data_IF_376484056035
#
_entry.id   IF_376484056035
#
_cell.length_a   1.000
_cell.length_b   1.000
_cell.length_c   1.000
_cell.angle_alpha   90.00
_cell.angle_beta   90.00
_cell.angle_gamma   90.00
#
_symmetry.space_group_name_H-M   'P 1'
#
loop_
_entity.id
_entity.type
_entity.pdbx_description
1 polymer ?
#
# COMPACT_ATOMS: atom_id res chain seq x y z
N UNK A 1 19.41 44.73 -0.32
CA UNK A 1 18.40 44.42 0.42
C UNK A 1 18.80 43.24 1.07
N UNK A 2 18.38 43.23 2.35
CA UNK A 2 18.61 42.27 3.44
C UNK A 2 17.75 41.09 2.63
N UNK A 3 18.19 39.37 3.00
CA UNK A 3 17.49 38.32 2.74
C UNK A 3 16.62 37.85 3.45
N UNK A 4 15.51 38.14 2.87
CA UNK A 4 14.07 37.89 3.60
C UNK A 4 14.21 36.88 4.87
N UNK A 5 14.34 37.11 5.80
CA UNK A 5 14.43 36.06 6.85
C UNK A 5 13.50 34.98 7.37
N UNK A 6 14.11 33.81 7.07
CA UNK A 6 12.56 32.72 7.77
C UNK A 6 12.35 33.17 9.12
N UNK A 7 10.88 33.14 9.64
CA UNK A 7 10.28 33.12 10.88
C UNK A 7 10.98 32.57 11.77
N UNK A 8 10.95 31.19 11.62
CA UNK A 8 11.74 30.01 12.71
C UNK A 8 12.85 30.37 13.19
N UNK A 9 13.06 30.60 14.42
CA UNK A 9 13.83 31.16 15.16
C UNK A 9 15.35 29.90 15.57
N UNK A 10 14.95 28.76 15.87
CA UNK A 10 15.62 27.66 15.91
C UNK A 10 16.47 26.94 14.74
N UNK A 11 16.13 27.51 13.05
CA UNK A 11 16.34 26.64 12.48
C UNK A 11 17.54 26.99 11.70
N UNK A 12 17.77 25.41 11.59
CA UNK A 12 19.50 25.52 11.29
C UNK A 12 19.29 26.50 9.97
N UNK A 13 21.14 26.49 9.22
CA UNK A 13 21.42 27.71 8.56
C UNK A 13 20.94 27.44 6.67
N UNK A 14 21.17 25.83 6.51
CA UNK A 14 20.95 25.45 5.58
C UNK A 14 19.33 25.99 4.89
N UNK A 15 18.16 25.89 5.70
CA UNK A 15 16.74 26.22 5.71
C UNK A 15 16.88 27.66 4.78
N UNK A 16 17.55 28.80 5.04
CA UNK A 16 17.70 30.17 4.13
C UNK A 16 18.20 29.92 2.89
N UNK A 17 18.61 29.13 3.25
CA UNK A 17 19.60 28.79 1.73
C UNK A 17 18.41 28.42 1.16
N UNK A 18 17.56 27.60 0.95
CA UNK A 18 16.53 26.55 1.17
C UNK A 18 14.99 27.43 0.28
N UNK A 19 14.66 28.29 1.65
CA UNK A 19 14.14 29.31 1.38
C UNK A 19 14.34 29.93 0.40
N UNK A 20 15.55 30.81 -0.01
CA UNK A 20 15.58 32.07 -1.23
C UNK A 20 15.96 31.10 -2.38
N UNK A 21 16.12 29.74 -2.48
CA UNK A 21 16.09 29.24 -3.75
C UNK A 21 14.89 28.51 -4.03
N UNK A 22 14.08 28.28 -3.23
CA UNK A 22 12.71 28.00 -3.59
C UNK A 22 11.39 28.52 -3.40
N UNK A 23 11.74 29.72 -2.55
CA UNK A 23 10.89 30.82 -2.50
C UNK A 23 10.75 32.27 -3.84
N UNK A 24 10.04 32.27 -4.23
CA UNK A 24 10.27 33.84 -5.53
C UNK A 24 9.59 35.02 -4.58
N UNK A 25 8.66 34.95 -3.96
CA UNK A 25 8.64 36.11 -2.73
C UNK A 25 7.38 35.35 -1.89
N UNK A 26 7.37 36.12 -0.38
CA UNK A 26 6.15 35.27 0.08
C UNK A 26 5.01 35.19 0.13
N UNK A 27 4.23 33.50 0.14
CA UNK A 27 3.26 33.59 0.01
C UNK A 27 2.87 33.59 -1.77
N UNK A 28 3.51 33.28 -2.79
CA UNK A 28 3.80 32.62 -4.06
C UNK A 28 4.16 31.56 -4.44
N UNK A 29 4.19 30.82 -5.14
CA UNK A 29 4.61 29.19 -5.74
C UNK A 29 5.87 30.03 -6.28
N UNK A 30 7.08 29.21 -6.32
CA UNK A 30 8.50 29.86 -6.76
C UNK A 30 8.53 28.67 -8.06
N UNK A 31 9.77 28.77 -8.28
CA UNK A 31 9.64 27.47 -9.67
C UNK A 31 9.90 26.09 -9.12
N UNK A 32 9.90 25.50 -7.71
CA UNK A 32 9.81 24.69 -7.62
C UNK A 32 8.29 24.39 -7.11
N UNK A 33 7.06 24.94 -7.22
CA UNK A 33 6.15 24.86 -6.51
C UNK A 33 5.75 24.91 -5.47
N UNK A 34 6.97 25.39 -3.96
CA UNK A 34 6.57 25.45 -2.88
C UNK A 34 5.94 26.59 -2.66
N UNK A 35 5.14 26.94 -1.62
CA UNK A 35 4.65 27.91 -1.00
C UNK A 35 5.01 28.02 0.23
N UNK A 36 5.90 29.00 1.01
CA UNK A 36 6.09 29.26 2.25
C UNK A 36 5.20 29.52 3.33
N UNK A 37 5.11 28.99 4.63
CA UNK A 37 4.13 29.54 5.23
C UNK A 37 4.75 30.44 6.11
N UNK A 38 3.83 31.23 6.77
CA UNK A 38 3.90 32.27 7.71
C UNK A 38 3.96 31.90 8.85
N UNK A 39 4.83 32.33 10.28
CA UNK A 39 4.65 31.70 11.07
C UNK A 39 3.19 31.37 11.61
N UNK A 40 2.54 32.36 11.68
CA UNK A 40 1.14 31.99 11.66
C UNK A 40 0.14 30.93 10.90
N UNK A 41 0.64 30.72 9.49
CA UNK A 41 -0.06 29.57 9.02
C UNK A 41 0.65 28.19 9.26
N UNK A 42 2.12 28.18 9.63
CA UNK A 42 3.12 27.31 10.23
C UNK A 42 2.29 26.51 11.67
N UNK A 43 2.14 27.53 12.26
CA UNK A 43 1.19 27.60 13.68
C UNK A 43 0.31 26.75 13.65
N UNK A 44 -0.63 27.24 12.61
CA UNK A 44 -2.11 26.56 12.51
C UNK A 44 -1.89 24.94 12.00
N UNK A 45 -1.04 24.96 10.79
CA UNK A 45 -1.07 23.92 9.96
C UNK A 45 -0.21 22.84 11.03
N UNK A 46 0.70 23.29 12.26
CA UNK A 46 1.11 22.09 13.50
C UNK A 46 0.03 21.84 14.55
N UNK A 47 -1.15 22.70 14.27
CA UNK A 47 -2.36 22.66 15.36
C UNK A 47 -3.48 21.99 14.93
N UNK A 48 -3.46 21.79 13.60
CA UNK A 48 -4.43 20.88 12.65
C UNK A 48 -3.61 19.70 12.61
N UNK A 49 -2.46 19.18 12.22
CA UNK A 49 -2.01 17.75 12.48
C UNK A 49 -1.66 17.11 13.51
N UNK A 50 -1.69 18.15 15.20
CA UNK A 50 -1.73 17.75 16.39
C UNK A 50 -3.32 17.52 16.77
N UNK A 51 -4.16 18.29 16.40
CA UNK A 51 -5.52 18.29 16.86
C UNK A 51 -6.72 17.36 15.96
N UNK A 52 -5.86 17.09 14.86
CA UNK A 52 -6.50 15.77 13.92
C UNK A 52 -7.60 15.22 14.73
N UNK A 53 -8.75 14.94 14.67
CA UNK A 53 -9.71 14.16 15.68
C UNK A 53 -10.02 12.95 14.60
N UNK A 54 -10.85 12.24 15.22
CA UNK A 54 -10.94 10.74 14.52
C UNK A 54 -11.67 10.91 13.42
N UNK A 55 -11.89 12.20 13.12
CA UNK A 55 -12.66 12.37 11.85
C UNK A 55 -12.06 12.74 10.63
N UNK A 56 -11.07 13.14 10.80
CA UNK A 56 -10.11 13.67 9.46
C UNK A 56 -8.94 13.12 8.77
N UNK A 57 -9.76 11.46 9.17
CA UNK A 57 -8.18 10.66 8.81
C UNK A 57 -7.25 10.19 9.63
N UNK A 58 -7.67 9.94 10.94
CA UNK A 58 -6.86 10.19 12.16
C UNK A 58 -5.82 8.73 11.52
N UNK A 59 -4.12 9.10 12.82
CA UNK A 59 -3.56 7.88 12.45
C UNK A 59 -4.04 6.54 12.44
N UNK A 60 -4.61 6.17 13.05
CA UNK A 60 -5.34 5.00 13.19
C UNK A 60 -6.09 4.28 11.65
N UNK A 61 -5.95 5.19 10.96
CA UNK A 61 -6.83 5.02 9.20
C UNK A 61 -5.28 4.32 8.27
N UNK A 62 -4.17 4.93 8.76
CA UNK A 62 -2.82 5.05 8.13
C UNK A 62 -1.99 3.44 8.80
N UNK A 63 -2.15 3.43 9.83
CA UNK A 63 -0.94 2.81 10.80
C UNK A 63 -1.50 2.14 11.63
N UNK A 64 -1.42 0.67 12.24
CA UNK A 64 -1.69 0.03 13.67
C UNK A 64 -1.60 1.05 15.14
N UNK A 65 -2.23 0.60 15.72
CA UNK A 65 -2.59 1.35 16.70
C UNK A 65 -1.00 1.38 17.81
N UNK A 66 -0.37 0.20 17.82
CA UNK A 66 1.07 -0.08 18.03
C UNK A 66 2.25 0.79 17.77
N UNK A 67 1.81 1.68 16.54
CA UNK A 67 2.94 2.72 15.79
C UNK A 67 2.86 3.98 16.25
N UNK A 68 1.40 4.50 17.34
CA UNK A 68 0.38 5.39 17.10
C UNK A 68 1.58 6.16 18.32
N UNK A 69 1.82 5.50 18.91
CA UNK A 69 2.75 6.56 20.18
C UNK A 69 3.79 7.15 19.70
N UNK A 70 4.47 6.02 18.84
CA UNK A 70 5.89 6.45 18.22
C UNK A 70 5.79 7.78 17.06
N UNK A 71 4.88 7.24 16.61
CA UNK A 71 4.38 8.42 15.40
C UNK A 71 4.08 10.15 16.21
N UNK A 72 3.51 10.16 17.43
CA UNK A 72 3.00 10.53 18.05
C UNK A 72 4.23 11.58 18.18
N UNK A 73 5.28 10.68 19.15
CA UNK A 73 6.55 11.38 19.66
C UNK A 73 7.61 11.96 18.26
N UNK A 74 7.41 11.56 16.93
CA UNK A 74 7.92 11.88 15.74
C UNK A 74 7.51 13.33 15.62
N UNK A 75 5.95 13.85 15.82
CA UNK A 75 5.05 14.71 15.43
C UNK A 75 5.73 16.07 16.33
N UNK A 76 6.20 15.58 17.61
CA UNK A 76 6.34 16.40 18.74
C UNK A 76 7.45 17.53 18.45
N UNK A 77 7.41 18.81 17.96
CA UNK A 77 8.41 19.43 17.90
C UNK A 77 8.60 19.90 16.52
N UNK A 78 7.79 19.14 15.61
CA UNK A 78 7.88 19.16 14.06
C UNK A 78 7.44 20.33 13.58
N UNK A 79 7.90 21.27 12.78
CA UNK A 79 7.25 22.86 12.61
C UNK A 79 7.56 22.30 10.65
N UNK A 80 5.98 22.87 10.27
CA UNK A 80 5.31 22.86 8.69
C UNK A 80 6.01 24.23 8.66
N UNK A 81 6.86 24.10 7.43
CA UNK A 81 7.25 24.81 6.43
C UNK A 81 6.99 25.65 5.46
N UNK A 82 6.56 24.48 4.43
CA UNK A 82 5.73 25.36 3.01
C UNK A 82 4.82 24.25 3.15
N UNK A 83 3.61 24.29 2.10
CA UNK A 83 3.00 23.74 1.08
C UNK A 83 3.21 23.64 -0.57
N UNK A 84 2.77 22.41 -1.09
CA UNK A 84 2.81 22.61 -2.51
C UNK A 84 1.56 23.23 -2.88
N UNK A 85 1.77 24.26 -4.34
CA UNK A 85 0.83 24.86 -5.06
C UNK A 85 -0.30 23.76 -5.70
N UNK A 86 0.19 22.90 -6.16
CA UNK A 86 -0.40 21.63 -6.61
C UNK A 86 -1.09 20.80 -6.29
N UNK A 87 -2.33 21.35 -5.64
CA UNK A 87 -3.49 20.74 -4.82
C UNK A 87 -3.99 19.76 -5.62
N UNK A 88 -3.70 18.39 -5.16
CA UNK A 88 -4.82 17.01 -6.13
C UNK A 88 -5.53 16.68 -5.38
N UNK A 89 -7.14 17.04 -5.98
CA UNK A 89 -7.85 16.36 -5.55
C UNK A 89 -7.74 14.74 -5.59
N UNK A 90 -8.68 13.62 -4.78
CA UNK A 90 -9.23 12.45 -5.44
C UNK A 90 -10.29 12.99 -6.63
N UNK A 91 -10.25 11.51 -7.33
CA UNK A 91 -10.94 11.81 -9.15
C UNK A 91 -11.92 12.34 -8.75
N UNK A 92 -12.76 12.57 -7.72
CA UNK A 92 -14.08 13.01 -7.15
C UNK A 92 -13.71 14.93 -7.00
N UNK A 93 -12.65 15.16 -6.76
CA UNK A 93 -12.32 16.81 -5.98
C UNK A 93 -12.50 17.36 -5.15
N UNK A 94 -12.93 16.33 -4.44
CA UNK A 94 -13.80 16.14 -3.05
C UNK A 94 -12.70 16.45 -2.08
N UNK A 95 -11.67 16.01 -2.04
CA UNK A 95 -10.47 16.30 -0.98
C UNK A 95 -8.95 16.73 -1.73
N UNK A 96 -8.54 17.79 -1.51
CA UNK A 96 -7.70 18.61 -1.64
C UNK A 96 -6.73 17.92 -1.04
N UNK A 97 -5.49 17.73 -1.20
CA UNK A 97 -4.02 17.32 -0.79
C UNK A 97 -3.23 18.05 -1.05
N UNK A 98 -2.30 18.83 -0.17
CA UNK A 98 -1.21 19.55 -0.62
C UNK A 98 0.28 18.95 0.26
N UNK A 99 0.83 18.53 -0.27
CA UNK A 99 2.45 17.82 -0.20
C UNK A 99 3.07 18.88 0.87
N UNK A 100 3.24 18.49 2.07
CA UNK A 100 3.88 19.34 2.69
C UNK A 100 4.88 19.62 3.47
N UNK A 101 6.33 20.11 3.12
CA UNK A 101 8.12 20.35 3.62
C UNK A 101 7.54 21.08 5.36
N UNK A 102 8.24 19.87 6.06
CA UNK A 102 8.28 19.60 7.32
C UNK A 102 9.92 19.84 7.36
N UNK A 103 10.20 20.39 8.57
CA UNK A 103 11.74 20.60 9.59
C UNK A 103 11.19 20.21 10.94
N UNK A 104 12.64 19.24 10.93
CA UNK A 104 12.27 18.76 12.52
C UNK A 104 13.12 18.80 13.25
N UNK A 105 13.43 19.15 14.41
CA UNK A 105 14.42 19.32 15.60
C UNK A 105 15.10 18.58 15.84
N UNK A 106 14.46 17.39 16.18
CA UNK A 106 14.89 16.25 16.33
C UNK A 106 15.82 15.13 15.51
N UNK A 107 15.75 15.79 13.93
CA UNK A 107 16.05 15.39 12.85
C UNK A 107 16.89 16.58 11.79
N UNK A 108 18.06 17.33 12.58
CA UNK A 108 18.29 18.70 12.02
C UNK A 108 19.00 19.02 10.88
N UNK A 109 18.87 17.59 10.02
CA UNK A 109 20.06 17.68 9.09
C UNK A 109 19.35 17.55 7.80
N UNK A 110 17.87 17.31 7.43
CA UNK A 110 17.38 17.83 6.66
C UNK A 110 16.02 17.93 6.88
N UNK A 111 14.92 18.13 5.43
CA UNK A 111 13.65 18.10 5.75
C UNK A 111 13.07 17.60 4.81
N UNK A 112 11.73 17.17 5.48
CA UNK A 112 11.32 16.06 5.14
C UNK A 112 9.83 16.19 4.30
N UNK A 113 9.29 15.44 3.26
CA UNK A 113 7.93 16.08 2.44
C UNK A 113 7.04 14.81 2.83
N UNK A 114 5.72 15.11 3.79
CA UNK A 114 4.49 14.69 3.50
C UNK A 114 4.00 14.62 2.03
N UNK A 115 3.44 13.44 1.66
CA UNK A 115 2.12 13.47 0.14
C UNK A 115 1.57 13.59 0.76
N UNK A 116 0.61 13.78 2.34
CA UNK A 116 -0.49 14.82 2.73
C UNK A 116 -0.15 14.96 3.80
N UNK A 117 -0.70 15.87 4.91
CA UNK A 117 -0.01 16.30 5.95
C UNK A 117 -0.64 15.82 7.28
N UNK A 118 -1.43 14.91 6.85
CA UNK A 118 -2.01 13.57 7.94
C UNK A 118 -1.35 12.23 7.63
N UNK A 119 -0.44 12.37 6.92
CA UNK A 119 0.79 10.88 6.95
C UNK A 119 1.28 11.24 7.62
N UNK A 120 1.57 10.02 8.44
CA UNK A 120 2.19 9.60 9.49
C UNK A 120 3.87 9.46 9.21
N UNK A 121 4.51 10.23 9.95
CA UNK A 121 6.15 10.47 9.94
C UNK A 121 6.72 9.28 9.40
N UNK A 122 6.80 7.91 9.26
CA UNK A 122 7.71 7.07 9.27
C UNK A 122 7.15 7.13 7.30
N UNK A 123 6.38 7.41 6.84
CA UNK A 123 5.84 7.92 5.11
C UNK A 123 6.40 8.86 4.85
N UNK A 124 6.96 9.76 5.49
CA UNK A 124 7.43 11.03 4.83
C UNK A 124 8.89 11.05 4.08
N UNK A 125 8.94 11.42 3.11
CA UNK A 125 10.40 11.40 1.93
C UNK A 125 11.10 12.51 2.57
N UNK A 126 12.51 11.71 3.07
CA UNK A 126 13.58 12.81 3.01
C UNK A 126 13.72 13.47 2.14
N UNK A 127 14.21 14.68 2.12
CA UNK A 127 14.46 15.62 0.77
C UNK A 127 15.56 16.15 0.62
N UNK A 128 16.35 16.22 1.99
CA UNK A 128 18.02 16.67 1.66
C UNK A 128 17.62 18.31 2.30
N UNK A 129 18.82 18.78 2.13
CA UNK A 129 19.34 20.52 2.60
C UNK A 129 19.02 21.24 1.40
N UNK A 130 18.97 20.53 0.72
CA UNK A 130 19.11 22.46 -0.67
C UNK A 130 17.75 21.59 -1.67
N UNK A 131 17.65 22.73 -2.91
CA UNK A 131 16.95 22.74 -3.55
C UNK A 131 17.09 21.58 -4.52
N UNK A 132 17.66 21.25 -5.24
CA UNK A 132 18.37 19.88 -5.61
C UNK A 132 17.66 19.07 -5.00
N UNK A 133 18.06 18.46 -4.12
CA UNK A 133 17.62 17.17 -3.63
C UNK A 133 16.07 17.18 -2.90
N UNK A 134 15.59 18.74 -2.67
CA UNK A 134 13.75 19.00 -2.70
C UNK A 134 13.38 18.21 -3.82
N UNK A 135 13.85 18.84 -5.31
CA UNK A 135 13.31 18.89 -6.38
C UNK A 135 13.52 17.22 -6.42
N UNK A 136 14.70 16.43 -6.33
CA UNK A 136 15.19 15.11 -6.86
C UNK A 136 13.94 14.26 -6.00
N UNK A 137 13.85 14.39 -4.61
CA UNK A 137 13.04 13.73 -3.72
C UNK A 137 12.00 13.68 -3.99
N UNK A 138 10.97 14.38 -4.53
CA UNK A 138 9.48 14.65 -4.79
C UNK A 138 9.66 14.68 -6.42
N UNK A 139 10.26 14.71 -7.35
CA UNK A 139 10.56 14.07 -8.51
C UNK A 139 9.14 13.43 -9.39
N UNK A 140 9.33 11.97 -8.69
CA UNK A 140 8.86 10.59 -8.69
C UNK A 140 6.81 11.15 -8.30
N UNK A 141 6.61 12.19 -7.58
CA UNK A 141 5.44 12.36 -7.35
C UNK A 141 5.07 13.90 -7.99
N UNK A 142 6.20 14.60 -9.02
CA UNK A 142 5.61 15.87 -9.73
C UNK A 142 4.43 15.17 -10.66
N UNK A 143 3.71 14.95 -10.46
CA UNK A 143 2.27 14.40 -11.49
C UNK A 143 2.54 15.83 -12.25
N UNK A 144 2.52 15.83 -13.47
CA UNK A 144 2.93 16.23 -14.71
C UNK A 144 1.64 16.66 -15.20
N UNK A 145 0.62 17.65 -15.59
CA UNK A 145 -0.54 17.91 -16.18
C UNK A 145 -0.36 16.75 -17.38
N UNK A 146 0.63 16.24 -17.93
CA UNK A 146 0.48 15.21 -18.91
C UNK A 146 1.24 13.84 -18.78
N UNK A 147 0.50 13.28 -17.40
CA UNK A 147 0.42 11.93 -16.93
C UNK A 147 -1.22 11.66 -17.30
N UNK A 148 -1.63 12.16 -17.81
CA UNK A 148 -2.89 12.06 -18.55
C UNK A 148 -2.94 10.94 -19.52
N UNK A 149 -2.91 9.72 -19.68
CA UNK A 149 -4.20 8.92 -18.55
C UNK A 149 -3.15 8.05 -17.73
N UNK A 150 -3.77 7.88 -16.64
CA UNK A 150 -3.12 6.95 -15.75
C UNK A 150 -2.26 5.57 -15.87
N UNK A 151 -1.36 5.48 -15.55
CA UNK A 151 -0.45 3.88 -15.94
C UNK A 151 -1.58 3.30 -16.43
N UNK A 152 -1.78 2.44 -17.41
CA UNK A 152 -2.17 0.72 -17.47
C UNK A 152 -2.17 -0.40 -16.55
N UNK A 153 -2.72 -0.64 -15.72
CA UNK A 153 -2.80 -2.00 -15.07
C UNK A 153 -1.63 -2.95 -15.65
N UNK A 154 -2.04 -3.39 -16.62
CA UNK A 154 -0.95 -3.93 -17.12
C UNK A 154 0.43 -3.80 -17.53
N UNK A 155 0.18 -2.71 -17.64
CA UNK A 155 2.16 -1.92 -17.76
C UNK A 155 2.81 -1.55 -16.83
N UNK A 156 1.94 -1.70 -15.36
CA UNK A 156 2.64 -1.38 -14.00
C UNK A 156 3.67 -3.01 -13.65
N UNK A 157 5.39 -2.66 -14.00
CA UNK A 157 6.10 -3.71 -14.05
C UNK A 157 6.35 -4.58 -12.99
N UNK A 158 6.17 -3.51 -11.66
CA UNK A 158 5.93 -4.66 -10.11
C UNK A 158 5.15 -4.88 -10.00
N UNK A 159 4.37 -6.56 -9.29
CA UNK A 159 3.74 -6.70 -8.29
C UNK A 159 3.86 -7.29 -6.97
N UNK A 160 3.29 -7.33 -6.13
CA UNK A 160 3.80 -7.42 -4.27
C UNK A 160 2.47 -8.09 -4.26
N UNK A 161 1.91 -9.44 -3.67
CA UNK A 161 1.08 -10.02 -3.26
C UNK A 161 1.38 -10.42 -1.68
N UNK A 162 0.17 -10.25 -1.15
CA UNK A 162 0.64 -10.48 0.52
C UNK A 162 -0.63 -10.91 0.99
N UNK A 163 -0.97 -12.10 2.11
CA UNK A 163 -2.03 -12.78 2.50
C UNK A 163 -2.08 -11.64 3.64
N UNK A 164 -3.29 -11.38 4.03
CA UNK A 164 -3.89 -10.68 4.65
C UNK A 164 -4.47 -11.09 5.91
N UNK A 165 -4.94 -12.90 5.66
CA UNK A 165 -5.35 -13.45 7.18
C UNK A 165 -6.94 -14.03 6.54
N UNK A 166 -7.58 -14.25 7.35
CA UNK A 166 -8.85 -14.85 7.41
C UNK A 166 -9.82 -13.85 7.89
N UNK A 167 -11.49 -13.88 7.75
CA UNK A 167 -12.02 -12.94 7.58
C UNK A 167 -12.15 -12.89 9.72
N UNK A 168 -12.04 -14.00 9.82
CA UNK A 168 -12.28 -14.07 11.22
C UNK A 168 -10.98 -13.84 12.10
N UNK A 169 -9.73 -13.62 11.53
CA UNK A 169 -8.45 -13.14 11.85
C UNK A 169 -8.02 -11.40 12.32
N UNK A 170 -8.94 -10.77 11.16
CA UNK A 170 -8.93 -9.86 10.40
C UNK A 170 -10.40 -8.96 11.43
N UNK A 171 -11.07 -9.98 11.82
CA UNK A 171 -12.42 -9.47 12.43
C UNK A 171 -13.58 -8.72 12.00
N UNK A 172 -13.05 -8.40 10.35
CA UNK A 172 -13.82 -8.42 9.26
C UNK A 172 -14.34 -8.82 8.30
N UNK A 173 -15.74 -8.70 7.79
CA UNK A 173 -15.75 -9.07 6.00
C UNK A 173 -14.99 -8.75 4.89
N UNK A 174 -15.06 -9.11 4.02
CA UNK A 174 -14.11 -8.31 2.82
C UNK A 174 -14.74 -7.33 2.23
N UNK A 175 -16.13 -7.16 2.46
CA UNK A 175 -16.69 -6.01 2.03
C UNK A 175 -16.30 -4.99 2.93
N UNK A 176 -16.26 -5.10 4.23
CA UNK A 176 -15.84 -4.16 5.29
C UNK A 176 -14.43 -3.77 5.06
N UNK A 177 -13.35 -4.67 4.51
CA UNK A 177 -11.99 -4.82 4.19
C UNK A 177 -11.51 -3.62 2.60
N UNK A 178 -12.52 -4.32 1.90
CA UNK A 178 -12.56 -3.10 0.74
C UNK A 178 -13.01 -1.86 1.46
N UNK A 179 -13.92 -1.41 1.79
CA UNK A 179 -14.71 -0.05 2.41
C UNK A 179 -13.55 0.88 3.47
N UNK A 180 -12.64 -0.07 4.03
CA UNK A 180 -11.60 0.49 4.90
C UNK A 180 -10.51 0.90 3.91
N UNK A 181 -9.96 0.19 2.93
CA UNK A 181 -9.22 0.33 1.30
C UNK A 181 -9.27 1.68 0.72
N UNK A 182 -10.97 1.62 0.75
CA UNK A 182 -11.54 3.17 0.09
C UNK A 182 -11.48 4.04 1.03
N UNK A 183 -11.42 4.06 2.20
CA UNK A 183 -11.12 4.95 3.26
C UNK A 183 -10.01 5.78 3.05
N UNK A 184 -9.09 4.93 3.08
CA UNK A 184 -7.52 5.18 3.23
C UNK A 184 -7.05 6.52 2.57
N UNK A 185 -6.06 7.32 2.75
CA UNK A 185 -5.98 8.95 2.44
C UNK A 185 -4.86 8.84 1.36
N UNK A 186 -4.55 7.19 1.30
CA UNK A 186 -3.54 7.58 -0.03
C UNK A 186 -4.34 6.16 -1.25
N UNK A 187 -5.54 6.05 -0.94
CA UNK A 187 -6.29 5.23 -2.52
C UNK A 187 -7.06 6.57 -2.57
N UNK A 188 -7.62 5.60 -4.02
CA UNK A 188 -8.66 6.53 -4.79
C UNK A 188 -10.18 5.58 -4.02
N UNK A 189 -11.33 6.14 -4.21
CA UNK A 189 -12.76 6.29 -3.84
C UNK A 189 -13.29 5.49 -4.86
N UNK A 190 -12.71 5.12 -5.86
CA UNK A 190 -13.31 4.76 -7.22
C UNK A 190 -12.79 3.31 -7.41
N UNK A 191 -13.27 1.88 -6.60
CA UNK A 191 -12.90 1.05 -6.61
C UNK A 191 -13.68 -0.13 -8.50
N UNK A 192 -13.12 -0.90 -8.49
CA UNK A 192 -13.74 -1.80 -10.18
C UNK A 192 -13.53 -3.01 -9.49
N UNK A 193 -14.07 -4.17 -10.11
CA UNK A 193 -14.48 -5.10 -9.99
C UNK A 193 -13.61 -6.31 -10.77
N UNK A 194 -13.35 -7.79 -10.80
CA UNK A 194 -13.05 -8.50 -11.78
C UNK A 194 -13.56 -8.55 -13.49
N UNK A 195 -14.65 -7.71 -13.63
CA UNK A 195 -15.48 -7.20 -15.19
C UNK A 195 -14.34 -6.68 -15.57
N UNK A 196 -13.73 -5.15 -15.27
CA UNK A 196 -12.78 -4.93 -15.67
C UNK A 196 -11.14 -5.15 -15.43
N UNK A 197 -10.56 -5.31 -16.77
CA UNK A 197 -9.02 -5.66 -16.13
C UNK A 197 -8.42 -4.06 -16.34
N UNK A 198 -9.02 -3.21 -16.77
CA UNK A 198 -8.18 -1.87 -16.85
C UNK A 198 -8.72 -1.14 -15.81
N UNK A 199 -8.44 -0.05 -15.20
CA UNK A 199 -9.49 1.32 -14.31
C UNK A 199 -10.62 1.94 -15.43
N UNK A 200 -12.08 1.64 -15.11
CA UNK A 200 -13.23 1.70 -16.39
C UNK A 200 -13.13 3.24 -15.67
N UNK A 201 -12.76 3.79 -14.86
CA UNK A 201 -13.10 5.41 -14.35
C UNK A 201 -12.36 6.89 -15.26
N UNK A 202 -12.86 7.23 -15.97
CA UNK A 202 -12.74 8.54 -16.32
C UNK A 202 -11.38 8.94 -15.39
N UNK A 203 -10.10 9.66 -15.89
CA UNK A 203 -9.01 10.10 -15.09
C UNK A 203 -9.28 11.43 -14.66
N UNK A 204 -10.40 12.27 -14.82
CA UNK A 204 -11.13 13.39 -14.39
C UNK A 204 -12.60 12.89 -14.70
N UNK A 205 -13.62 12.40 -13.76
CA UNK A 205 -14.90 12.82 -13.52
C UNK A 205 -15.92 14.12 -13.45
N UNK A 206 -15.21 14.63 -13.88
CA UNK A 206 -15.41 15.89 -13.33
C UNK A 206 -16.38 16.66 -14.63
N UNK A 207 -17.55 16.22 -14.04
CA UNK A 207 -19.10 16.30 -14.61
C UNK A 207 -19.93 14.92 -14.32
N UNK A 208 -19.35 14.15 -13.69
CA UNK A 208 -20.70 12.80 -13.50
C UNK A 208 -21.47 13.74 -12.13
N UNK A 209 -22.38 14.26 -12.40
CA UNK A 209 -23.53 14.42 -10.98
C UNK A 209 -23.39 13.43 -10.56
N UNK A 210 -23.49 13.60 -8.80
CA UNK A 210 -22.73 12.45 -7.59
C UNK A 210 -24.41 11.13 -8.17
N UNK A 211 -25.69 11.58 -8.63
CA UNK A 211 -26.66 10.77 -9.04
C UNK A 211 -25.99 9.71 -10.17
N UNK A 212 -25.88 9.92 -10.86
CA UNK A 212 -25.14 8.98 -12.16
C UNK A 212 -23.53 8.32 -11.41
N UNK A 213 -22.86 8.68 -10.67
CA UNK A 213 -21.92 8.03 -10.07
C UNK A 213 -22.24 7.03 -9.12
N UNK A 214 -23.21 7.37 -8.68
CA UNK A 214 -24.04 5.95 -7.84
C UNK A 214 -24.43 4.58 -8.93
N UNK A 215 -25.06 4.68 -10.43
CA UNK A 215 -25.20 4.27 -10.92
C UNK A 215 -23.57 3.29 -11.86
N UNK A 216 -23.26 4.26 -12.17
CA UNK A 216 -21.41 4.27 -12.37
C UNK A 216 -21.00 3.09 -11.76
N UNK A 217 -21.17 3.11 -10.18
CA UNK A 217 -20.15 2.54 -9.47
C UNK A 217 -20.99 0.82 -8.92
N UNK A 218 -22.13 0.78 -9.58
CA UNK A 218 -22.92 -0.73 -9.24
C UNK A 218 -22.24 -1.42 -10.73
N UNK A 219 -21.82 -0.73 -11.77
CA UNK A 219 -21.50 -1.40 -13.20
C UNK A 219 -20.39 -1.76 -12.74
N UNK A 220 -19.55 -1.21 -12.04
CA UNK A 220 -17.84 -0.43 -12.12
C UNK A 220 -17.38 -2.03 -11.18
N UNK A 221 -17.96 -2.27 -10.29
CA UNK A 221 -18.09 -2.80 -9.19
C UNK A 221 -18.69 -4.65 -9.61
N UNK A 222 -19.25 -4.78 -10.62
CA UNK A 222 -19.29 -6.03 -11.21
C UNK A 222 -18.10 -7.03 -11.41
N UNK A 223 -18.15 -8.49 -11.10
CA UNK A 223 -17.69 -9.72 -10.83
C UNK A 223 -17.19 -10.13 -12.21
N UNK A 224 -16.24 -10.35 -12.62
CA UNK A 224 -16.21 -11.52 -13.95
C UNK A 224 -16.89 -13.35 -13.64
N UNK A 225 -17.57 -13.65 -14.40
CA UNK A 225 -17.98 -15.02 -14.26
C UNK A 225 -16.70 -16.20 -14.16
N UNK A 226 -16.98 -16.83 -13.03
CA UNK A 226 -15.57 -17.38 -12.37
C UNK A 226 -14.64 -17.12 -12.21
N UNK A 227 -14.55 -16.31 -11.97
CA UNK A 227 -13.07 -15.45 -11.41
C UNK A 227 -13.36 -15.31 -10.14
N UNK A 228 -12.24 -14.98 -9.56
CA UNK A 228 -11.86 -14.67 -7.92
C UNK A 228 -12.67 -13.44 -7.72
N UNK A 229 -13.64 -13.35 -6.72
CA UNK A 229 -14.22 -12.17 -6.15
C UNK A 229 -13.42 -11.12 -5.82
N UNK A 230 -12.86 -9.80 -6.63
CA UNK A 230 -12.06 -9.21 -6.52
C UNK A 230 -12.28 -7.11 -6.51
N UNK A 231 -11.83 -6.99 -5.59
CA UNK A 231 -12.17 -5.19 -5.90
C UNK A 231 -10.65 -4.38 -5.79
N UNK A 232 -10.43 -3.80 -7.31
CA UNK A 232 -9.07 -2.64 -7.52
C UNK A 232 -9.61 -1.68 -7.24
N UNK A 233 -8.67 -1.01 -6.58
CA UNK A 233 -8.22 0.77 -6.48
C UNK A 233 -7.24 1.61 -7.12
N UNK A 234 -7.32 2.43 -7.40
CA UNK A 234 -5.96 3.23 -7.62
C UNK A 234 -5.07 3.67 -6.05
N UNK A 235 -3.47 3.48 -5.87
CA UNK A 235 -3.12 4.60 -5.26
C UNK A 235 -3.83 5.85 -5.74
N UNK A 236 -3.63 6.69 -4.67
CA UNK A 236 -3.56 8.38 -5.15
C UNK A 236 -2.40 9.19 -5.40
N UNK A 237 -1.22 9.13 -5.57
CA UNK A 237 -0.59 9.60 -6.11
C UNK A 237 0.35 9.05 -7.51
N UNK A 238 0.82 7.51 -7.44
CA UNK A 238 1.29 7.37 -8.69
C UNK A 238 0.54 6.48 -9.23
N UNK A 239 -0.61 5.96 -8.76
CA UNK A 239 -1.53 5.15 -9.48
C UNK A 239 -1.34 4.05 -9.79
N UNK A 240 -0.66 3.42 -8.51
CA UNK A 240 -0.85 1.76 -7.95
C UNK A 240 -1.94 0.95 -8.13
N UNK A 241 -2.14 0.31 -8.92
CA UNK A 241 -3.04 -0.89 -8.59
C UNK A 241 -3.03 -1.78 -7.47
N UNK A 242 -4.60 -1.56 -6.58
CA UNK A 242 -4.59 -2.12 -5.49
C UNK A 242 -5.63 -3.02 -5.02
N UNK A 243 -5.47 -4.29 -5.56
CA UNK A 243 -6.30 -5.68 -5.15
C UNK A 243 -6.38 -5.99 -3.94
N UNK A 244 -7.90 -5.89 -3.62
CA UNK A 244 -7.73 -6.62 -2.20
C UNK A 244 -9.00 -8.44 -3.25
N UNK A 245 -8.80 -9.70 -3.12
CA UNK A 245 -9.47 -10.68 -3.48
C UNK A 245 -9.83 -11.27 -2.26
N UNK A 246 -10.87 -12.07 -2.52
CA UNK A 246 -11.51 -12.92 -1.51
C UNK A 246 -11.33 -14.52 -1.89
N UNK A 247 -10.49 -15.50 -0.64
CA UNK A 247 -10.46 -16.53 -1.37
C UNK A 247 -11.48 -17.71 -0.44
N UNK A 248 -12.61 -17.17 -0.46
CA UNK A 248 -13.79 -18.02 0.46
C UNK A 248 -13.14 -17.31 1.93
N UNK A 249 -12.50 -17.66 2.44
CA UNK A 249 -12.26 -17.87 3.72
C UNK A 249 -11.11 -16.66 4.12
N UNK A 250 -10.11 -16.16 3.39
CA UNK A 250 -8.83 -15.51 3.17
C UNK A 250 -9.05 -14.10 2.34
N UNK A 251 -8.65 -13.49 2.80
CA UNK A 251 -8.02 -11.86 1.66
C UNK A 251 -6.76 -12.03 1.65
N UNK A 252 -6.62 -11.53 0.35
CA UNK A 252 -5.41 -11.10 -0.51
C UNK A 252 -5.48 -9.87 -0.45
N UNK A 253 -4.01 -8.85 -0.42
CA UNK A 253 -3.83 -7.99 -1.18
C UNK A 253 -2.73 -8.37 -2.49
N UNK A 254 -3.15 -7.42 -3.36
CA UNK A 254 -2.26 -7.19 -4.91
C UNK A 254 -1.79 -5.87 -5.35
N UNK A 255 -0.56 -5.92 -5.11
CA UNK A 255 -0.55 -4.38 -5.65
C UNK A 255 0.68 -4.21 -6.68
N UNK A 256 0.49 -3.38 -7.70
CA UNK A 256 0.81 -3.27 -8.97
C UNK A 256 1.35 -2.27 -9.11
N UNK A 257 2.83 -1.34 -9.26
CA UNK A 257 2.96 -0.54 -9.33
C UNK A 257 4.41 -0.15 -10.59
N UNK A 258 4.80 1.41 -10.45
CA UNK A 258 5.70 1.79 -10.81
C UNK A 258 7.04 2.04 -10.01
N UNK A 259 8.38 1.32 -9.68
CA UNK A 259 9.18 1.55 -8.98
C UNK A 259 9.88 2.66 -8.98
N UNK A 260 9.86 3.22 -7.29
CA UNK A 260 10.09 4.51 -6.99
C UNK A 260 11.54 4.13 -5.85
N UNK A 261 12.46 4.53 -5.80
CA UNK A 261 13.37 4.60 -4.64
C UNK A 261 13.29 5.61 -3.37
N UNK A 262 12.67 5.39 -2.12
CA UNK A 262 13.42 5.44 -1.08
C UNK A 262 13.96 4.69 -0.17
N UNK A 263 15.24 4.38 -0.40
CA UNK A 263 16.06 3.75 0.53
C UNK A 263 15.33 4.05 2.35
N UNK A 264 15.17 5.06 2.32
CA UNK A 264 15.85 4.87 3.86
C UNK A 264 13.54 4.85 4.13
N UNK A 265 12.98 4.49 3.67
CA UNK A 265 11.91 5.04 4.36
C UNK A 265 10.90 3.43 5.05
N UNK A 266 11.72 2.07 4.12
CA UNK A 266 10.84 0.59 4.54
C UNK A 266 12.10 0.78 5.36
N UNK A 267 13.30 0.45 6.23
CA UNK A 267 13.27 0.28 7.30
C UNK A 267 12.89 0.73 8.54
N UNK A 268 12.74 2.16 8.07
CA UNK A 268 11.94 3.22 9.94
C UNK A 268 10.74 2.08 9.46
N UNK A 269 9.96 1.98 8.53
CA UNK A 269 8.36 1.10 8.64
C UNK A 269 8.83 -0.03 9.13
N UNK A 270 9.57 -1.04 8.99
CA UNK A 270 10.00 -1.98 9.53
C UNK A 270 10.15 -2.08 11.35
N UNK A 271 11.06 -1.07 11.49
CA UNK A 271 12.03 -0.94 12.88
C UNK A 271 10.24 -0.45 13.81
N UNK A 272 9.06 0.52 13.07
CA UNK A 272 8.06 0.62 13.91
C UNK A 272 7.17 0.28 13.55
N UNK A 273 6.83 -0.98 12.68
CA UNK A 273 5.89 -1.92 12.71
C UNK A 273 6.21 -3.39 12.01
N UNK A 274 6.51 -3.83 13.56
CA UNK A 274 6.92 -5.51 13.40
C UNK A 274 5.80 -6.47 13.23
N UNK A 275 4.62 -5.96 12.66
CA UNK A 275 3.78 -6.83 11.89
C UNK A 275 3.79 -6.51 10.50
N UNK A 276 4.62 -5.42 9.86
CA UNK A 276 4.41 -5.19 8.38
C UNK A 276 5.31 -6.43 7.60
N UNK A 277 4.14 -6.56 6.62
CA UNK A 277 5.09 -7.85 5.34
C UNK A 277 6.42 -8.27 5.63
N UNK A 278 7.40 -8.85 6.03
CA UNK A 278 8.49 -9.33 5.20
C UNK A 278 9.11 -9.02 4.23
N UNK A 279 10.21 -8.77 3.57
CA UNK A 279 10.70 -8.85 2.45
C UNK A 279 9.79 -7.51 1.13
N UNK A 280 9.02 -6.71 1.58
CA UNK A 280 8.59 -5.77 0.93
C UNK A 280 9.76 -4.89 -0.15
N UNK A 281 9.06 -4.68 -1.37
CA UNK A 281 10.48 -4.36 -1.99
C UNK A 281 10.72 -2.69 -1.68
N UNK A 282 12.31 -2.75 -1.79
CA UNK A 282 12.76 -1.09 -1.27
C UNK A 282 12.39 0.01 -2.64
N UNK A 283 12.04 -0.22 -3.19
CA UNK A 283 11.74 0.58 -4.72
C UNK A 283 10.10 0.76 -4.70
N UNK A 284 9.16 0.12 -3.63
CA UNK A 284 7.43 0.33 -3.24
C UNK A 284 7.30 1.90 -3.31
N UNK A 285 6.31 2.43 -4.00
CA UNK A 285 5.95 3.81 -3.94
C UNK A 285 5.27 4.43 -2.55
N UNK A 286 5.79 5.56 -1.79
CA UNK A 286 5.54 5.76 -0.18
C UNK A 286 3.57 5.61 -0.23
N UNK A 287 2.87 6.18 -1.23
CA UNK A 287 1.67 6.12 -1.49
C UNK A 287 1.08 4.67 -1.23
N UNK A 288 1.62 3.79 -2.12
CA UNK A 288 1.13 2.45 -2.60
C UNK A 288 1.85 1.77 -0.92
N UNK A 289 3.54 1.93 -0.26
CA UNK A 289 3.26 1.42 1.12
C UNK A 289 2.63 2.18 2.27
N UNK A 290 1.94 3.01 2.15
CA UNK A 290 0.66 3.56 2.86
C UNK A 290 -0.54 2.67 3.03
N UNK A 291 -0.45 2.12 1.80
CA UNK A 291 -1.61 1.33 1.94
C UNK A 291 -1.21 -0.29 2.69
N UNK A 292 -0.29 -0.62 2.35
CA UNK A 292 0.67 -2.31 2.92
C UNK A 292 1.08 -1.88 4.42
N UNK A 293 1.12 -0.66 4.34
CA UNK A 293 1.79 -0.48 5.96
C UNK A 293 0.47 -0.31 7.78
N UNK A 294 -0.62 -0.72 6.70
CA UNK A 294 -1.52 -0.52 7.46
C UNK A 294 -2.14 -2.17 8.50
N UNK A 295 -1.80 -2.89 7.53
CA UNK A 295 -1.93 -4.77 7.94
C UNK A 295 -0.86 -5.46 7.90
N UNK A 296 -0.90 -6.06 9.35
CA UNK A 296 -0.63 -7.27 9.35
C UNK A 296 -0.72 -8.44 8.04
N UNK A 297 -0.02 -8.50 7.17
CA UNK A 297 -0.01 -9.83 6.29
C UNK A 297 1.19 -10.27 6.54
N UNK A 298 1.77 -11.44 5.34
CA UNK A 298 2.57 -12.67 4.96
C UNK A 298 3.08 -12.11 3.61
N UNK A 299 4.31 -12.36 3.39
CA UNK A 299 4.25 -12.97 1.43
C UNK A 299 4.72 -14.09 1.65
N UNK A 300 4.90 -14.80 -0.17
CA UNK A 300 4.95 -16.08 -0.06
C UNK A 300 6.10 -16.52 0.75
N UNK A 301 7.24 -16.13 1.18
CA UNK A 301 8.43 -16.82 1.45
C UNK A 301 8.62 -16.87 2.49
N UNK A 302 7.52 -15.94 3.80
CA UNK A 302 7.37 -16.13 5.34
C UNK A 302 6.82 -17.53 5.03
N UNK A 303 5.39 -17.21 4.32
CA UNK A 303 4.41 -18.23 4.43
C UNK A 303 5.03 -19.55 4.20
N UNK A 304 5.62 -19.61 3.56
CA UNK A 304 6.31 -20.82 2.73
C UNK A 304 7.66 -21.33 4.02
N UNK A 305 8.34 -20.44 4.63
CA UNK A 305 9.09 -21.37 5.98
C UNK A 305 7.94 -21.77 7.04
N UNK A 306 6.95 -20.70 7.20
CA UNK A 306 5.84 -21.81 8.22
C UNK A 306 5.30 -23.35 7.70
N UNK A 307 5.54 -23.39 6.32
CA UNK A 307 5.05 -24.52 5.64
C UNK A 307 5.88 -25.35 6.26
N UNK A 308 7.50 -25.24 5.92
CA UNK A 308 8.52 -26.25 6.01
C UNK A 308 8.78 -26.39 7.57
N UNK A 309 8.08 -25.97 8.42
CA UNK A 309 8.88 -25.76 9.88
C UNK A 309 7.34 -25.35 10.57
N UNK A 310 6.29 -26.42 10.28
CA UNK A 310 5.10 -25.73 10.88
C UNK A 310 5.09 -26.37 12.51
N UNK A 311 4.57 -25.32 13.33
CA UNK A 311 4.60 -25.52 14.85
C UNK A 311 3.23 -27.17 15.18
N UNK A 312 2.74 -26.76 14.58
CA UNK A 312 1.64 -28.08 14.74
C UNK A 312 0.92 -28.48 13.15
N UNK A 313 0.17 -29.67 13.16
CA UNK A 313 -0.11 -30.32 12.22
C UNK A 313 -1.57 -29.20 11.12
N UNK A 314 -2.79 -28.90 12.01
CA UNK A 314 -3.80 -28.09 12.36
C UNK A 314 -3.07 -27.12 10.83
N UNK A 315 -2.37 -26.42 11.65
CA UNK A 315 -1.80 -24.68 10.82
C UNK A 315 -1.05 -24.94 9.71
N UNK A 316 -0.48 -26.22 8.98
CA UNK A 316 -0.21 -26.83 7.72
C UNK A 316 -0.82 -26.53 6.65
N UNK A 317 -2.26 -27.10 6.86
CA UNK A 317 -3.08 -26.81 5.83
C UNK A 317 -3.06 -25.19 5.32
N UNK A 318 -3.67 -24.56 6.82
CA UNK A 318 -3.75 -23.51 6.24
C UNK A 318 -2.45 -22.06 5.87
N UNK A 319 -1.46 -22.82 6.35
CA UNK A 319 -0.34 -21.67 5.80
C UNK A 319 -0.25 -22.27 4.49
N UNK A 320 -0.35 -23.29 4.04
CA UNK A 320 -0.21 -23.75 2.78
C UNK A 320 -1.26 -23.48 1.87
N UNK A 321 -2.21 -22.89 2.17
CA UNK A 321 -3.55 -22.30 1.58
C UNK A 321 -3.10 -20.81 1.17
N UNK A 322 -2.41 -20.25 2.58
CA UNK A 322 -2.18 -18.93 2.98
C UNK A 322 -1.04 -18.97 1.22
N UNK A 323 -0.15 -19.73 1.14
CA UNK A 323 1.33 -19.56 0.53
C UNK A 323 0.46 -20.13 -0.68
N UNK A 324 -0.04 -20.43 -1.10
CA UNK A 324 -0.68 -20.53 -2.45
C UNK A 324 -1.13 -19.39 -2.50
N UNK A 325 -2.22 -18.58 -1.86
CA UNK A 325 -2.62 -17.80 -2.52
C UNK A 325 -1.86 -16.08 -2.43
N UNK A 326 -0.89 -16.53 -1.87
CA UNK A 326 0.19 -15.49 -1.97
C UNK A 326 0.93 -15.14 -3.59
N UNK A 327 1.42 -16.84 -3.76
CA UNK A 327 2.25 -16.86 -5.15
C UNK A 327 1.30 -16.49 -5.82
N UNK A 328 -0.09 -16.78 -6.15
CA UNK A 328 -1.01 -16.55 -7.27
C UNK A 328 -0.53 -16.92 -8.31
N UNK A 329 0.06 -16.27 -9.40
CA UNK A 329 -0.27 -16.76 -10.94
C UNK A 329 0.91 -17.29 -10.90
N UNK A 330 2.32 -16.84 -9.78
CA UNK A 330 3.96 -17.79 -9.75
C UNK A 330 3.66 -19.38 -9.77
N UNK A 331 3.66 -20.28 -10.68
CA UNK A 331 3.80 -21.39 -11.10
C UNK A 331 5.01 -21.59 -10.69
N UNK A 332 6.13 -21.08 -10.39
CA UNK A 332 7.27 -21.50 -9.56
C UNK A 332 7.23 -21.51 -8.32
N UNK A 333 6.73 -20.84 -7.66
CA UNK A 333 6.85 -21.15 -6.32
C UNK A 333 5.74 -21.76 -5.85
N UNK A 334 4.43 -21.54 -6.43
CA UNK A 334 3.74 -22.98 -6.32
C UNK A 334 4.13 -24.30 -6.14
N UNK A 335 4.73 -24.62 -7.65
CA UNK A 335 5.08 -25.74 -7.73
C UNK A 335 6.42 -26.37 -6.72
N UNK A 336 7.13 -25.51 -6.17
CA UNK A 336 8.02 -25.61 -5.41
C UNK A 336 7.12 -26.06 -3.94
N UNK A 337 6.33 -25.12 -3.35
CA UNK A 337 5.57 -25.64 -1.90
C UNK A 337 5.05 -26.78 -2.48
N UNK A 338 4.55 -27.35 -3.68
CA UNK A 338 3.73 -28.29 -3.62
C UNK A 338 4.53 -29.87 -3.76
N UNK A 339 5.99 -29.67 -4.40
CA UNK A 339 6.79 -30.55 -4.14
C UNK A 339 7.51 -30.79 -2.82
N UNK A 340 7.62 -29.79 -2.13
CA UNK A 340 7.91 -29.72 -0.50
C UNK A 340 7.19 -30.36 0.23
N UNK A 341 5.85 -30.34 -0.40
CA UNK A 341 4.73 -30.94 0.41
C UNK A 341 4.52 -32.49 0.23
N UNK A 342 4.71 -32.73 -1.01
CA UNK A 342 4.92 -34.66 -1.72
C UNK A 342 5.76 -34.98 -0.91
N UNK A 343 6.80 -34.14 -0.30
CA UNK A 343 8.12 -34.72 -0.33
C UNK A 343 8.20 -35.50 1.28
N UNK A 344 7.21 -35.23 2.14
CA UNK A 344 6.74 -35.33 3.27
C UNK A 344 6.16 -36.36 3.48
N UNK A 345 7.13 -37.71 4.30
CA UNK A 345 7.11 -38.61 5.24
C UNK A 345 5.89 -39.13 5.38
N UNK A 346 5.32 -37.60 6.20
CA UNK A 346 3.69 -38.20 6.76
C UNK A 346 3.06 -38.18 5.71
N UNK A 347 2.06 -39.37 5.51
CA UNK A 347 0.59 -39.35 4.87
C UNK A 347 -0.01 -38.00 4.70
N UNK A 348 -0.32 -37.43 6.46
CA UNK A 348 -1.89 -36.65 6.70
C UNK A 348 -1.32 -35.57 6.11
N UNK A 349 -0.07 -34.99 6.13
CA UNK A 349 0.62 -33.88 5.30
C UNK A 349 0.83 -33.55 4.37
N UNK A 350 1.03 -34.58 3.32
CA UNK A 350 0.68 -34.96 2.01
C UNK A 350 -0.67 -34.35 1.33
N UNK A 351 -1.58 -35.45 1.90
CA UNK A 351 -3.09 -35.19 1.94
C UNK A 351 -3.29 -34.12 1.98
N UNK A 352 -3.64 -33.24 3.02
CA UNK A 352 -3.18 -31.52 3.01
C UNK A 352 -2.70 -30.78 2.13
N UNK A 353 -1.32 -31.11 1.84
CA UNK A 353 -1.45 -30.51 0.34
C UNK A 353 -1.66 -30.86 -0.85
N UNK A 354 -2.48 -32.10 -1.11
CA UNK A 354 -3.29 -32.49 -2.46
C UNK A 354 -4.84 -31.52 -2.23
N UNK A 355 -5.12 -31.27 -0.65
CA UNK A 355 -6.60 -30.65 -0.77
C UNK A 355 -5.86 -28.89 -0.99
N UNK A 356 -5.05 -28.81 -0.94
CA UNK A 356 -4.97 -27.12 -1.02
C UNK A 356 -4.68 -27.19 -2.76
N UNK A 357 -3.64 -27.82 -3.41
CA UNK A 357 -4.18 -27.83 -4.49
C UNK A 357 -4.67 -27.81 -5.30
N UNK A 358 -5.97 -28.73 -4.53
CA UNK A 358 -7.31 -29.09 -5.60
C UNK A 358 -7.98 -27.88 -5.07
N UNK A 359 -7.96 -27.46 -4.23
CA UNK A 359 -8.50 -25.90 -4.31
C UNK A 359 -8.33 -24.61 -4.77
N UNK A 360 -7.03 -24.96 -5.19
CA UNK A 360 -5.91 -23.84 -5.84
C UNK A 360 -5.66 -24.15 -7.81
N UNK A 361 -6.66 -25.39 -7.53
CA UNK A 361 -6.86 -25.53 -9.12
C UNK A 361 -5.92 -26.07 -9.38
N UNK A 362 -4.55 -26.79 -8.92
CA UNK A 362 -3.20 -27.07 -9.09
C UNK A 362 -3.56 -28.78 -10.33
N UNK A 363 -4.45 -28.86 -10.96
CA UNK A 363 -4.58 -30.03 -11.49
C UNK A 363 -3.30 -30.97 -12.18
N UNK A 364 -2.77 -30.21 -12.57
CA UNK A 364 -1.29 -31.39 -12.64
C UNK A 364 -0.37 -31.47 -11.49
N UNK A 365 -0.68 -30.61 -10.43
CA UNK A 365 0.30 -31.59 -9.57
C UNK A 365 -0.38 -32.46 -8.54
N UNK A 366 -1.79 -32.96 -9.13
CA UNK A 366 -2.90 -34.01 -8.47
C UNK A 366 -2.46 -34.63 -9.02
N UNK A 367 -2.13 -34.96 -10.40
CA UNK A 367 -2.31 -36.12 -11.64
C UNK A 367 -0.56 -36.18 -11.17
N UNK A 368 0.55 -35.80 -10.87
CA UNK A 368 2.00 -35.84 -10.62
C UNK A 368 1.97 -36.58 -9.27
N UNK A 369 1.60 -36.41 -8.17
CA UNK A 369 0.95 -36.33 -6.56
C UNK A 369 0.32 -38.07 -7.07
N UNK A 370 -0.76 -38.27 -7.74
CA UNK A 370 -1.45 -39.57 -8.01
C UNK A 370 -0.71 -40.80 -8.23
N UNK A 371 0.65 -40.42 -9.10
CA UNK A 371 1.16 -40.85 -9.49
C UNK A 371 2.46 -41.62 -8.68
N UNK A 372 2.89 -40.92 -7.75
CA UNK A 372 3.55 -40.90 -6.35
C UNK A 372 3.26 -41.83 -5.15
N UNK A 373 2.18 -41.25 -5.07
CA UNK A 373 1.40 -41.47 -3.63
C UNK A 373 0.57 -42.82 -3.23
N UNK A 374 1.44 -43.42 -2.44
CA UNK A 374 1.09 -44.90 -1.76
C UNK A 374 -0.05 -44.76 -0.73
N UNK A 375 -0.11 -44.10 -0.45
CA UNK A 375 -1.51 -43.88 0.77
C UNK A 375 -2.45 -44.29 0.55
N UNK A 376 -3.53 -45.54 0.32
CA UNK A 376 -4.89 -45.76 -0.16
C UNK A 376 -5.70 -44.44 0.13
N UNK A 377 -5.78 -43.71 1.22
CA UNK A 377 -6.92 -42.75 1.45
C UNK A 377 -6.84 -41.40 0.90
N UNK A 378 -5.38 -41.30 0.78
CA UNK A 378 -4.81 -39.94 -0.47
C UNK A 378 -4.98 -40.21 -1.74
N UNK A 379 -4.60 -41.42 -2.22
CA UNK A 379 -5.24 -41.67 -3.61
C UNK A 379 -6.83 -41.41 -3.90
N UNK A 380 -7.54 -42.19 -3.13
CA UNK A 380 -8.81 -41.99 -2.99
C UNK A 380 -9.10 -40.86 -3.08
N UNK A 381 -8.52 -39.56 -2.32
CA UNK A 381 -8.75 -38.43 -2.15
C UNK A 381 -8.40 -37.70 -3.75
N UNK A 382 -6.90 -37.54 -4.04
CA UNK A 382 -6.55 -37.09 -5.27
C UNK A 382 -7.47 -37.69 -6.52
N UNK A 383 -7.88 -39.26 -6.67
CA UNK A 383 -9.03 -39.75 -7.88
C UNK A 383 -10.38 -38.67 -7.71
N UNK A 384 -10.77 -38.59 -6.41
CA UNK A 384 -11.95 -37.43 -6.33
C UNK A 384 -11.64 -36.40 -6.88
N UNK A 385 -11.00 -35.62 -6.31
CA UNK A 385 -10.50 -34.43 -7.04
C UNK A 385 -10.33 -34.21 -8.51
N UNK A 386 -9.48 -35.49 -8.74
CA UNK A 386 -9.16 -35.32 -10.30
C UNK A 386 -10.84 -35.57 -11.28
N UNK A 387 -11.67 -36.12 -10.75
CA UNK A 387 -12.90 -36.06 -11.57
C UNK A 387 -13.42 -35.01 -12.41
N UNK A 388 -13.93 -34.96 -13.22
CA UNK A 388 -14.51 -33.86 -14.37
C UNK A 388 -15.21 -32.69 -13.69
#
# INVERSE_FOLDING_TARGET
MGLPSHWWKDRRPFLDGLFVETARDSGQPGETGWVWLSEHESREAAARIRGASDEDAPLAAWIPQEAHEACHTMLEGVVPLATRGDLRGDRWMRKLHAPTLFGDPARPDQVWIALDQHMPPPLWIPAGTTAASLAEAYAPYVWPETQDPLPAVVRLPRSVRIFLGSEREMGADFETIVRFFQGLPCTDSLPWGTRFVEDPWPDHPVGIALVSAGYHMADNIQQADGAVPSITMRSRRLGAAITVSSMETFCVLEVRYAPVSHASILPLLEELLPGLPKGLPSDMPVDALGVVARFRGYQADELFALVRDPEEEPSLGYHTMACLAAFGDDGAGARALLAELGGRENPRQRGLGYQAASLARHKRFLHEALLRETDEDNVQALKNALRP
#
